data_IF_555419352927
#
_entry.id   IF_555419352927
#
_cell.length_a   1.000
_cell.length_b   1.000
_cell.length_c   1.000
_cell.angle_alpha   90.00
_cell.angle_beta   90.00
_cell.angle_gamma   90.00
#
_symmetry.space_group_name_H-M   'P 1'
#
loop_
_entity.id
_entity.type
_entity.pdbx_description
1 polymer ?
#
# COMPACT_ATOMS: atom_id res chain seq x y z
N UNK A 1 5.32 -12.66 46.98
CA UNK A 1 5.90 -11.23 46.47
C UNK A 1 5.81 -12.03 44.82
N UNK A 2 4.74 -11.54 44.28
CA UNK A 2 4.83 -11.94 42.57
C UNK A 2 5.43 -10.82 42.19
N UNK A 3 6.25 -12.32 41.02
CA UNK A 3 7.40 -11.43 40.14
C UNK A 3 6.06 -10.66 39.21
N UNK A 4 6.03 -9.41 39.21
CA UNK A 4 5.24 -8.82 38.09
C UNK A 4 6.13 -8.46 37.00
N UNK A 5 5.42 -9.41 35.67
CA UNK A 5 6.17 -9.29 34.36
C UNK A 5 6.23 -8.05 33.92
N UNK A 6 7.39 -7.88 33.76
CA UNK A 6 8.24 -6.13 33.30
C UNK A 6 7.85 -6.51 31.61
N UNK A 7 7.58 -5.04 31.09
CA UNK A 7 7.35 -5.17 29.72
C UNK A 7 8.62 -4.98 28.72
N UNK A 8 8.72 -5.34 27.79
CA UNK A 8 10.44 -5.08 26.75
C UNK A 8 10.56 -3.79 26.51
N UNK A 9 11.47 -3.60 26.25
CA UNK A 9 11.83 -2.30 25.41
C UNK A 9 11.12 -1.80 24.22
N UNK A 10 10.80 -2.91 23.35
CA UNK A 10 10.17 -2.71 21.84
C UNK A 10 9.17 -2.00 22.56
N UNK A 11 8.37 -2.60 23.50
CA UNK A 11 6.85 -2.44 24.12
C UNK A 11 6.70 -0.68 24.51
N UNK A 12 7.73 -0.68 25.14
CA UNK A 12 8.06 0.68 25.64
C UNK A 12 8.26 2.13 24.71
N UNK A 13 8.82 1.31 23.71
CA UNK A 13 9.51 2.34 22.68
C UNK A 13 8.10 2.75 21.89
N UNK A 14 7.11 1.81 21.45
CA UNK A 14 5.76 2.16 20.77
C UNK A 14 4.95 2.83 21.84
N UNK A 15 5.14 2.16 22.82
CA UNK A 15 4.17 3.57 23.75
C UNK A 15 4.75 5.38 23.95
N UNK A 16 6.39 5.19 23.99
CA UNK A 16 6.46 6.17 24.09
C UNK A 16 5.75 7.10 22.72
N UNK A 17 6.30 6.13 21.04
CA UNK A 17 5.76 7.16 20.03
C UNK A 17 4.04 7.05 19.75
N UNK A 18 3.57 6.12 20.67
CA UNK A 18 1.84 6.31 20.87
C UNK A 18 1.55 5.42 19.73
N UNK A 19 2.15 4.16 19.26
CA UNK A 19 1.67 3.20 17.94
C UNK A 19 1.41 2.31 18.88
N UNK A 20 1.02 1.67 20.15
CA UNK A 20 0.24 0.93 20.69
C UNK A 20 -1.05 1.13 20.56
N UNK A 21 -1.84 0.05 20.28
CA UNK A 21 -3.19 0.11 20.51
C UNK A 21 -3.91 0.06 21.84
N UNK A 22 -5.09 1.03 21.53
CA UNK A 22 -5.87 1.65 22.64
C UNK A 22 -6.02 1.04 23.83
N UNK A 23 -5.94 -0.46 23.73
CA UNK A 23 -6.13 -1.68 24.86
C UNK A 23 -4.86 -1.77 25.90
N UNK A 24 -3.77 -1.32 24.69
CA UNK A 24 -2.46 -2.17 25.09
C UNK A 24 -1.60 -0.82 25.99
N UNK A 25 -1.89 0.37 25.64
CA UNK A 25 -1.78 1.31 25.53
C UNK A 25 -2.42 1.75 27.22
N UNK A 26 -3.11 1.66 27.72
CA UNK A 26 -4.21 1.76 28.64
C UNK A 26 -3.81 0.38 29.73
N UNK A 27 -3.17 -0.33 29.49
CA UNK A 27 -2.62 -1.50 30.20
C UNK A 27 -0.95 -1.30 30.38
N UNK A 28 -0.56 -0.91 29.79
CA UNK A 28 1.17 -0.65 30.13
C UNK A 28 0.42 1.02 30.52
N UNK A 29 -0.10 1.97 30.67
CA UNK A 29 0.25 2.54 31.57
C UNK A 29 -0.29 2.37 33.09
N UNK A 30 -1.22 1.48 33.08
CA UNK A 30 -1.77 1.24 34.34
C UNK A 30 -0.64 0.56 35.23
N UNK A 31 0.26 -0.36 34.45
CA UNK A 31 1.39 -1.08 34.67
C UNK A 31 2.38 -0.52 35.09
N UNK A 32 2.91 1.23 34.45
CA UNK A 32 3.70 1.71 34.82
C UNK A 32 3.06 3.22 36.07
N UNK A 33 1.66 2.83 36.49
CA UNK A 33 1.79 3.61 37.89
C UNK A 33 2.57 2.26 39.05
N UNK A 34 2.17 0.72 38.54
CA UNK A 34 3.09 0.41 39.79
C UNK A 34 4.33 -0.26 39.90
N UNK A 35 4.64 -0.20 38.44
CA UNK A 35 6.19 -0.65 38.33
C UNK A 35 7.35 0.02 38.38
N UNK A 36 8.13 0.35 39.33
CA UNK A 36 9.23 1.24 39.11
C UNK A 36 10.66 1.28 38.16
N UNK A 37 10.60 -0.04 37.91
CA UNK A 37 11.86 -1.05 37.04
C UNK A 37 10.94 -0.09 35.30
N UNK A 38 10.00 -0.59 34.56
CA UNK A 38 9.56 -0.24 33.34
C UNK A 38 9.28 1.20 33.73
N UNK A 39 9.42 2.36 35.08
CA UNK A 39 9.56 3.62 34.42
C UNK A 39 10.58 4.23 34.17
N UNK A 40 11.81 3.42 35.05
CA UNK A 40 12.92 3.54 34.93
C UNK A 40 13.68 3.38 33.90
N UNK A 41 12.85 2.40 33.22
CA UNK A 41 12.97 2.13 31.44
C UNK A 41 13.02 3.17 30.77
N UNK A 42 11.74 3.45 30.65
CA UNK A 42 11.00 4.49 29.80
C UNK A 42 11.42 6.07 29.97
N UNK A 43 11.89 5.93 31.36
CA UNK A 43 12.85 7.82 31.08
C UNK A 43 14.19 7.51 30.67
N UNK A 44 14.71 6.49 31.04
CA UNK A 44 16.32 6.21 30.33
C UNK A 44 15.92 6.19 28.46
N UNK A 45 14.96 5.67 28.20
CA UNK A 45 14.54 5.44 26.82
C UNK A 45 14.60 7.12 25.94
N UNK A 46 13.68 7.55 26.74
CA UNK A 46 13.23 9.23 26.83
C UNK A 46 14.42 9.67 27.09
N UNK A 47 15.46 9.89 27.54
CA UNK A 47 16.24 10.80 27.68
C UNK A 47 17.64 10.33 26.33
N UNK A 48 17.46 9.23 26.31
CA UNK A 48 18.12 8.74 24.95
C UNK A 48 17.45 9.47 23.37
N UNK A 49 16.61 9.32 23.69
CA UNK A 49 15.54 10.23 22.28
C UNK A 49 15.51 11.12 21.76
N UNK A 50 15.28 12.07 23.30
CA UNK A 50 15.36 13.50 23.61
C UNK A 50 16.37 14.31 22.68
N UNK A 51 17.69 13.23 23.02
CA UNK A 51 18.98 13.81 22.69
C UNK A 51 18.91 13.83 21.29
N UNK A 52 18.62 13.06 20.53
CA UNK A 52 17.95 13.20 18.96
C UNK A 52 17.53 14.49 18.84
N UNK A 53 18.18 15.37 17.49
CA UNK A 53 17.57 16.75 17.17
C UNK A 53 16.67 16.24 16.21
N UNK A 54 15.53 16.30 16.43
CA UNK A 54 14.39 16.65 15.63
C UNK A 54 14.42 17.47 14.11
N UNK A 55 14.58 16.86 13.36
CA UNK A 55 14.95 17.43 12.58
C UNK A 55 13.42 17.83 10.96
N UNK A 56 13.12 18.85 11.40
CA UNK A 56 11.97 19.02 10.30
C UNK A 56 12.36 19.17 9.32
N UNK A 57 12.13 18.78 8.20
CA UNK A 57 12.40 19.16 6.60
C UNK A 57 11.71 20.05 6.26
N UNK A 58 13.09 21.45 5.85
CA UNK A 58 13.14 22.53 5.17
C UNK A 58 12.35 22.37 3.64
N UNK A 59 10.86 22.16 3.49
CA UNK A 59 10.55 21.94 2.49
C UNK A 59 10.06 23.10 2.04
N UNK A 60 10.66 24.06 0.91
CA UNK A 60 10.08 25.24 0.47
C UNK A 60 8.79 25.36 -0.34
N UNK A 61 7.77 26.27 -0.28
CA UNK A 61 6.66 26.41 -0.65
C UNK A 61 6.33 25.66 -2.04
N UNK A 62 6.99 26.04 -2.96
CA UNK A 62 7.25 25.74 -4.17
C UNK A 62 7.48 24.04 -4.55
N UNK A 63 8.51 23.84 -3.81
CA UNK A 63 8.66 22.17 -3.93
C UNK A 63 7.26 21.13 -3.45
N UNK A 64 6.94 22.13 -1.98
CA UNK A 64 5.71 21.56 -1.63
C UNK A 64 4.02 21.63 -2.68
N UNK A 65 4.45 22.74 -3.42
CA UNK A 65 3.01 22.49 -4.22
C UNK A 65 3.52 21.70 -5.87
N UNK A 66 4.82 21.65 -6.18
CA UNK A 66 5.40 21.10 -7.37
C UNK A 66 4.71 19.10 -7.08
N UNK A 67 4.97 18.73 -5.66
CA UNK A 67 5.10 17.55 -5.04
C UNK A 67 3.47 17.25 -5.00
N UNK A 68 2.66 18.54 -4.98
CA UNK A 68 1.28 18.11 -4.92
C UNK A 68 0.28 18.09 -6.18
N UNK A 69 1.06 18.94 -6.89
CA UNK A 69 0.62 18.44 -8.54
C UNK A 69 0.95 17.48 -9.28
N UNK A 70 2.26 16.80 -8.83
CA UNK A 70 2.67 15.43 -9.47
C UNK A 70 1.39 14.68 -8.75
N UNK A 71 1.39 14.66 -7.45
CA UNK A 71 0.43 13.59 -6.59
C UNK A 71 -0.95 13.26 -7.16
N UNK A 72 -1.38 14.80 -7.63
CA UNK A 72 -2.80 15.36 -7.78
C UNK A 72 -3.19 14.37 -9.71
N UNK A 73 -1.85 14.92 -10.47
CA UNK A 73 -1.58 14.35 -11.64
C UNK A 73 -2.06 12.47 -11.99
N UNK A 74 -0.85 11.73 -10.80
CA UNK A 74 -0.37 10.67 -10.25
C UNK A 74 -2.01 9.90 -10.26
N UNK A 75 -2.79 10.60 -9.54
CA UNK A 75 -4.46 10.12 -9.38
C UNK A 75 -4.84 9.84 -10.28
N UNK A 76 -4.99 11.38 -11.25
CA UNK A 76 -5.80 11.35 -12.43
C UNK A 76 -5.75 10.77 -13.35
N UNK A 77 -4.71 10.21 -13.61
CA UNK A 77 -3.87 9.38 -14.72
C UNK A 77 -4.27 7.81 -14.38
N UNK A 78 -4.30 7.35 -13.37
CA UNK A 78 -4.43 5.92 -12.62
C UNK A 78 -6.30 5.52 -12.85
N UNK A 79 -6.87 7.01 -11.94
CA UNK A 79 -8.05 6.71 -12.59
C UNK A 79 -9.00 6.44 -13.86
N UNK A 80 -8.49 7.76 -14.77
CA UNK A 80 -8.58 7.98 -16.41
C UNK A 80 -8.93 6.59 -16.87
N UNK A 81 -7.14 5.96 -16.62
CA UNK A 81 -7.18 4.39 -16.94
C UNK A 81 -8.16 3.27 -16.37
N UNK A 82 -8.42 3.11 -15.14
CA UNK A 82 -9.51 2.72 -14.68
C UNK A 82 -10.94 2.87 -15.27
N UNK A 83 -11.13 3.98 -15.12
CA UNK A 83 -12.64 4.44 -16.29
C UNK A 83 -12.11 3.64 -17.82
N UNK A 84 -11.56 4.03 -18.40
CA UNK A 84 -11.15 2.81 -20.20
C UNK A 84 -11.72 1.89 -20.15
N UNK A 85 -10.66 1.23 -19.17
CA UNK A 85 -10.59 -0.41 -18.95
C UNK A 85 -12.10 -0.74 -18.56
N UNK A 86 -12.86 -0.19 -18.10
CA UNK A 86 -14.42 -0.47 -17.70
C UNK A 86 -15.36 0.21 -18.61
N UNK A 87 -14.90 1.00 -19.67
CA UNK A 87 -15.82 0.99 -20.92
C UNK A 87 -15.66 0.62 -21.59
N UNK A 88 -14.75 -0.06 -21.90
CA UNK A 88 -14.94 -1.33 -23.04
C UNK A 88 -15.44 -2.57 -23.31
N UNK A 89 -16.37 -2.80 -21.95
CA UNK A 89 -17.07 -4.06 -21.86
C UNK A 89 -18.39 -4.12 -22.30
N UNK A 90 -18.66 -2.70 -22.90
CA UNK A 90 -20.32 -1.95 -23.08
C UNK A 90 -20.50 -2.17 -24.96
N UNK A 91 -19.33 -2.72 -25.65
CA UNK A 91 -19.59 -2.65 -27.27
C UNK A 91 -20.05 -3.91 -27.58
N UNK A 92 -19.50 -4.94 -26.95
CA UNK A 92 -19.51 -6.21 -27.32
C UNK A 92 -21.09 -6.87 -26.99
N UNK A 93 -21.71 -6.38 -26.08
CA UNK A 93 -23.06 -6.67 -26.13
C UNK A 93 -24.23 -6.67 -27.25
N UNK A 94 -23.67 -4.97 -27.67
CA UNK A 94 -24.37 -4.71 -29.05
C UNK A 94 -24.36 -5.66 -30.25
N UNK A 95 -22.86 -6.03 -30.24
CA UNK A 95 -23.34 -6.77 -31.50
C UNK A 95 -23.65 -8.33 -31.21
N UNK A 96 -23.28 -8.81 -30.56
CA UNK A 96 -24.39 -9.95 -29.70
C UNK A 96 -25.74 -9.89 -29.61
N UNK A 97 -26.50 -9.16 -29.38
CA UNK A 97 -27.64 -9.08 -29.74
C UNK A 97 -28.19 -8.46 -31.12
N UNK A 98 -27.37 -7.76 -31.74
CA UNK A 98 -27.71 -7.83 -33.23
C UNK A 98 -27.35 -9.10 -34.16
N UNK A 99 -26.51 -10.26 -33.77
CA UNK A 99 -26.12 -11.19 -34.34
C UNK A 99 -27.68 -12.34 -33.72
N UNK A 100 -28.12 -11.99 -32.44
CA UNK A 100 -29.13 -12.48 -32.15
C UNK A 100 -30.34 -12.07 -32.52
N UNK A 101 -30.91 -10.86 -32.96
CA UNK A 101 -31.95 -10.12 -33.23
C UNK A 101 -32.44 -10.96 -35.17
N UNK A 102 -31.32 -11.26 -35.98
CA UNK A 102 -31.38 -11.84 -37.03
C UNK A 102 -32.64 -13.32 -37.13
N UNK A 103 -33.59 -12.93 -37.96
CA UNK A 103 -34.32 -13.82 -38.09
C UNK A 103 -33.99 -14.48 -39.46
N UNK A 104 -33.06 -15.69 -39.37
CA UNK A 104 -32.97 -16.53 -40.36
C UNK A 104 -32.75 -18.30 -40.11
N UNK A 105 -32.72 -18.53 -41.29
CA UNK A 105 -34.17 -20.23 -41.04
C UNK A 105 -32.84 -21.50 -40.41
N UNK A 106 -34.05 -22.26 -39.52
CA UNK A 106 -33.28 -23.70 -38.79
C UNK A 106 -32.10 -23.95 -39.57
N UNK A 107 -30.84 -24.34 -38.62
CA UNK A 107 -29.92 -25.21 -38.93
C UNK A 107 -29.39 -26.17 -38.11
N UNK A 108 -29.13 -27.16 -38.01
CA UNK A 108 -29.13 -28.32 -37.24
C UNK A 108 -28.47 -28.45 -36.02
N UNK A 109 -28.53 -29.40 -35.03
CA UNK A 109 -28.01 -29.71 -33.99
C UNK A 109 -26.34 -29.90 -34.30
N UNK A 110 -25.35 -29.09 -34.04
CA UNK A 110 -24.20 -29.10 -34.08
C UNK A 110 -23.77 -29.41 -32.15
N UNK A 111 -23.14 -30.54 -32.03
CA UNK A 111 -22.82 -30.82 -30.42
C UNK A 111 -21.38 -29.86 -30.49
N UNK A 112 -21.10 -29.47 -29.27
CA UNK A 112 -19.88 -28.75 -29.01
C UNK A 112 -18.78 -29.29 -28.41
N UNK A 113 -17.36 -29.14 -29.24
CA UNK A 113 -16.36 -29.65 -29.17
C UNK A 113 -15.83 -28.20 -27.94
N UNK A 114 -15.45 -28.98 -27.03
CA UNK A 114 -14.97 -27.92 -25.30
C UNK A 114 -13.45 -27.65 -25.43
N UNK A 115 -12.80 -26.88 -25.66
CA UNK A 115 -11.55 -25.99 -24.86
C UNK A 115 -11.65 -24.66 -24.39
N UNK A 116 -12.38 -24.55 -23.27
CA UNK A 116 -12.36 -23.67 -22.59
C UNK A 116 -11.10 -23.75 -21.32
N UNK A 117 -9.35 -23.11 -22.55
CA UNK A 117 -8.38 -23.68 -21.50
C UNK A 117 -7.45 -22.68 -21.97
N UNK A 118 -7.68 -21.97 -23.31
CA UNK A 118 -6.35 -21.27 -24.12
C UNK A 118 -6.49 -19.68 -23.34
N UNK A 119 -7.94 -18.95 -22.75
CA UNK A 119 -7.84 -17.70 -22.43
C UNK A 119 -6.71 -17.36 -21.03
N UNK A 120 -6.55 -18.62 -20.00
CA UNK A 120 -6.20 -18.26 -18.70
C UNK A 120 -5.03 -18.29 -18.60
N UNK A 121 -3.72 -18.27 -19.74
CA UNK A 121 -2.85 -17.99 -19.79
C UNK A 121 -2.37 -16.62 -19.72
N UNK A 122 -2.99 -15.68 -20.23
CA UNK A 122 -2.70 -14.26 -20.71
C UNK A 122 -2.67 -13.21 -19.47
N UNK A 123 -3.35 -13.84 -18.48
CA UNK A 123 -3.66 -12.91 -17.21
C UNK A 123 -2.75 -13.12 -16.19
N UNK A 124 -2.18 -14.16 -16.34
CA UNK A 124 -0.68 -13.84 -15.59
C UNK A 124 0.47 -13.33 -15.96
N UNK A 125 0.44 -13.27 -16.74
CA UNK A 125 1.39 -12.21 -17.58
C UNK A 125 1.92 -10.94 -17.64
N UNK A 126 0.54 -10.43 -16.74
CA UNK A 126 0.66 -8.91 -16.60
C UNK A 126 1.01 -8.47 -15.38
N UNK A 127 0.99 -9.68 -14.07
CA UNK A 127 1.20 -9.05 -12.86
C UNK A 127 2.86 -8.68 -12.56
N UNK A 128 3.22 -9.84 -13.40
CA UNK A 128 5.25 -9.70 -13.30
C UNK A 128 5.46 -8.30 -13.53
N UNK A 129 4.58 -7.83 -14.55
CA UNK A 129 5.54 -6.30 -15.23
C UNK A 129 5.29 -5.09 -14.44
N UNK A 130 4.89 -5.29 -12.85
CA UNK A 130 4.61 -4.52 -12.39
C UNK A 130 6.11 -4.24 -11.01
N UNK A 131 6.45 -5.30 -10.87
CA UNK A 131 8.01 -5.01 -10.32
C UNK A 131 9.00 -4.76 -10.94
N UNK A 132 9.18 -3.99 -11.87
CA UNK A 132 10.38 -3.92 -13.07
C UNK A 132 10.33 -2.12 -12.67
N UNK A 133 9.61 -1.20 -11.98
CA UNK A 133 9.52 0.35 -12.27
C UNK A 133 10.08 0.27 -10.81
N UNK A 134 10.48 -0.53 -9.88
CA UNK A 134 10.69 -0.24 -8.42
C UNK A 134 12.09 -0.14 -8.84
N UNK A 135 13.05 -0.84 -9.59
CA UNK A 135 14.76 -1.44 -10.02
C UNK A 135 14.97 0.09 -10.15
N UNK A 136 13.80 0.94 -11.60
CA UNK A 136 14.53 2.18 -11.96
C UNK A 136 14.60 3.24 -10.81
N UNK A 137 14.23 3.13 -9.93
CA UNK A 137 14.74 4.46 -9.00
C UNK A 137 15.91 4.07 -7.81
N UNK A 138 16.07 2.92 -8.22
CA UNK A 138 17.24 2.63 -7.35
C UNK A 138 19.15 3.29 -8.25
N UNK A 139 18.89 3.34 -9.42
CA UNK A 139 19.81 3.93 -10.52
C UNK A 139 20.28 5.33 -9.87
N UNK A 140 19.21 6.52 -9.64
CA UNK A 140 19.23 7.93 -9.12
C UNK A 140 19.41 7.95 -7.84
N UNK A 141 19.36 6.94 -7.12
CA UNK A 141 19.95 7.17 -5.70
C UNK A 141 21.69 6.73 -5.32
N UNK A 142 21.86 6.20 -6.44
CA UNK A 142 23.54 5.87 -6.68
C UNK A 142 23.92 6.67 -7.00
N UNK A 143 23.11 7.83 -8.18
CA UNK A 143 24.30 9.16 -8.69
C UNK A 143 23.99 10.37 -7.58
N UNK A 144 23.36 9.81 -7.17
CA UNK A 144 23.54 11.29 -5.81
C UNK A 144 24.16 10.94 -4.50
N UNK A 145 24.61 9.64 -4.25
CA UNK A 145 25.77 9.57 -3.32
C UNK A 145 26.99 9.67 -4.09
N UNK A 146 26.91 10.05 -5.65
CA UNK A 146 28.45 9.85 -6.05
C UNK A 146 28.80 11.57 -6.59
N UNK A 147 27.94 12.45 -6.03
CA UNK A 147 28.06 13.52 -6.09
C UNK A 147 28.19 14.08 -4.85
N UNK A 148 28.22 13.72 -3.34
CA UNK A 148 28.86 13.72 -2.10
C UNK A 148 29.91 13.61 -1.92
#
# INVERSE_FOLDING_TARGET
MNQAKHYDQETLLLYHYGELLSAERRALGAHLEECAVCRQELDSLRVTLDAVPQVEPQISIADRHRFADEVVEQMHRRQGRHRLAWGGTFISAALLALVLLRPGPELPSVTPPVPAMAEFEVLEKMEMLQDLDVLQDLDLLLELEQLG
#
